data_IF_921409689808
#
_entry.id   IF_921409689808
#
_cell.length_a   1.000
_cell.length_b   1.000
_cell.length_c   1.000
_cell.angle_alpha   90.00
_cell.angle_beta   90.00
_cell.angle_gamma   90.00
#
_symmetry.space_group_name_H-M   'P 1'
#
loop_
_entity.id
_entity.type
_entity.pdbx_description
1 polymer ?
#
# COMPACT_ATOMS: atom_id res chain seq x y z
N UNK A 1 -5.56 64.71 -11.64
CA UNK A 1 -6.32 63.40 -11.64
C UNK A 1 -5.06 62.56 -11.71
N UNK A 2 -4.60 61.55 -10.47
CA UNK A 2 -3.50 60.96 -10.52
C UNK A 2 -4.31 59.57 -10.26
N UNK A 3 -3.95 58.40 -11.14
CA UNK A 3 -4.65 57.15 -11.05
C UNK A 3 -3.50 55.90 -10.06
N UNK A 4 -3.30 55.93 -8.69
CA UNK A 4 -2.45 55.35 -7.93
C UNK A 4 -3.31 54.10 -8.26
N UNK A 5 -2.78 53.14 -9.26
CA UNK A 5 -3.53 51.73 -9.73
C UNK A 5 -3.11 50.89 -8.49
N UNK A 6 -3.74 50.77 -7.16
CA UNK A 6 -3.15 49.41 -6.31
C UNK A 6 -3.21 48.44 -6.71
N UNK A 7 -2.19 47.53 -7.74
CA UNK A 7 -2.22 46.06 -7.86
C UNK A 7 -2.51 45.62 -6.48
N UNK A 8 -3.19 44.96 -6.13
CA UNK A 8 -3.36 43.98 -4.72
C UNK A 8 -3.47 44.92 -3.42
N UNK A 9 -5.01 44.80 -3.45
CA UNK A 9 -4.95 44.91 -1.49
C UNK A 9 -4.71 44.25 -0.85
N UNK A 10 -3.69 43.85 -0.29
CA UNK A 10 -3.46 42.96 0.33
C UNK A 10 -4.20 43.11 1.48
N UNK A 11 -5.19 42.64 1.93
CA UNK A 11 -5.75 43.62 3.41
C UNK A 11 -6.07 41.76 4.41
N UNK A 12 -4.87 42.31 5.15
CA UNK A 12 -5.17 41.72 6.77
C UNK A 12 -4.42 40.16 6.93
N UNK A 13 -3.72 39.87 6.08
CA UNK A 13 -2.35 38.91 6.72
C UNK A 13 -1.23 39.44 7.57
N UNK A 14 -1.34 39.69 8.94
CA UNK A 14 -0.14 39.56 9.56
C UNK A 14 0.85 38.43 9.53
N UNK A 15 2.25 38.77 9.58
CA UNK A 15 3.04 38.03 9.53
C UNK A 15 3.28 37.68 11.53
N UNK A 16 3.04 36.02 11.27
CA UNK A 16 3.39 35.15 12.91
C UNK A 16 4.68 34.98 12.61
N UNK A 17 5.28 34.56 13.85
CA UNK A 17 6.58 34.05 14.17
C UNK A 17 5.88 32.06 14.00
N UNK A 18 6.57 31.73 14.19
CA UNK A 18 7.29 29.91 14.02
C UNK A 18 6.30 29.58 15.29
N UNK A 19 6.57 30.21 16.09
CA UNK A 19 6.60 29.36 17.70
C UNK A 19 5.23 29.79 18.29
N UNK A 20 4.39 31.07 17.65
CA UNK A 20 2.91 31.44 17.94
C UNK A 20 2.16 31.03 16.52
N UNK A 21 2.41 30.21 15.84
CA UNK A 21 1.28 29.81 14.65
C UNK A 21 0.30 28.62 14.77
N UNK A 22 -1.02 28.94 14.83
CA UNK A 22 -2.00 27.94 15.05
C UNK A 22 -1.36 27.08 14.17
N UNK A 23 -1.56 25.55 14.16
CA UNK A 23 -1.71 24.74 12.94
C UNK A 23 -2.96 24.15 12.89
N UNK A 24 -4.40 24.84 13.92
CA UNK A 24 -5.86 24.34 13.62
C UNK A 24 -6.47 25.10 12.60
N UNK A 25 -5.82 26.31 11.81
CA UNK A 25 -6.63 27.07 11.35
C UNK A 25 -6.47 26.84 10.07
N UNK A 26 -7.57 27.44 9.43
CA UNK A 26 -7.30 28.14 8.06
C UNK A 26 -7.99 29.31 8.25
N UNK A 27 -8.74 29.74 9.18
CA UNK A 27 -9.49 31.07 9.27
C UNK A 27 -9.17 32.22 9.53
N UNK A 28 -8.44 32.78 8.30
CA UNK A 28 -8.28 34.23 7.95
C UNK A 28 -9.31 34.96 7.98
N UNK A 29 -10.22 35.27 8.44
CA UNK A 29 -12.00 36.04 7.57
C UNK A 29 -12.67 34.92 6.93
N UNK A 30 -13.75 34.44 7.40
CA UNK A 30 -15.25 33.55 6.91
C UNK A 30 -15.68 34.84 5.71
N UNK A 31 -15.63 36.40 5.98
CA UNK A 31 -16.57 36.96 5.38
C UNK A 31 -15.71 37.71 3.77
N UNK A 32 -14.71 37.80 3.72
CA UNK A 32 -14.57 37.98 2.38
C UNK A 32 -13.71 37.89 0.84
N UNK A 33 -12.57 36.63 1.64
CA UNK A 33 -10.97 36.41 0.91
C UNK A 33 -10.62 35.15 1.30
N UNK A 34 -11.43 34.20 1.25
CA UNK A 34 -11.15 32.56 1.11
C UNK A 34 -10.36 31.95 2.69
N UNK A 35 -9.95 30.92 2.73
CA UNK A 35 -9.10 30.91 3.72
C UNK A 35 -7.68 31.00 3.66
N UNK A 36 -7.14 31.85 4.18
CA UNK A 36 -5.70 32.10 3.74
C UNK A 36 -5.02 31.87 5.44
N UNK A 37 -3.98 31.32 4.97
CA UNK A 37 -2.96 31.25 5.89
C UNK A 37 -2.24 32.57 6.08
N UNK A 38 -1.65 32.57 7.34
CA UNK A 38 -0.75 33.25 8.08
C UNK A 38 0.49 33.87 7.32
N UNK A 39 1.04 34.53 6.89
CA UNK A 39 2.25 34.33 6.36
C UNK A 39 3.14 34.61 7.26
N UNK A 40 3.85 33.21 6.90
CA UNK A 40 5.12 32.82 7.22
C UNK A 40 6.37 32.01 6.10
N UNK A 41 6.86 32.34 5.67
CA UNK A 41 7.33 32.15 4.85
C UNK A 41 8.50 30.86 4.63
N UNK A 42 8.74 30.92 6.27
CA UNK A 42 9.14 29.00 6.43
C UNK A 42 8.13 28.19 6.20
N UNK A 43 7.13 28.21 6.38
CA UNK A 43 5.76 26.89 6.48
C UNK A 43 5.01 27.08 5.13
N UNK A 44 5.22 28.16 4.55
CA UNK A 44 5.20 27.37 2.64
C UNK A 44 6.28 26.91 1.96
N UNK A 45 7.54 27.28 2.72
CA UNK A 45 8.87 26.31 2.34
C UNK A 45 8.61 24.67 2.50
N UNK A 46 7.85 24.33 3.77
CA UNK A 46 7.72 23.47 4.44
C UNK A 46 6.86 22.25 3.30
N UNK A 47 5.89 23.10 3.22
CA UNK A 47 4.59 22.76 2.32
C UNK A 47 4.79 22.54 1.17
N UNK A 48 6.15 23.71 0.48
CA UNK A 48 6.27 23.02 -0.80
C UNK A 48 7.24 21.83 -0.87
N UNK A 49 8.16 21.83 0.15
CA UNK A 49 9.00 20.68 0.35
C UNK A 49 8.43 19.63 0.18
N UNK A 50 7.14 19.25 1.47
CA UNK A 50 6.79 17.89 1.58
C UNK A 50 5.89 17.73 0.33
N UNK A 51 4.90 18.83 -0.23
CA UNK A 51 4.37 18.11 -1.50
C UNK A 51 4.97 17.51 -2.71
N UNK A 52 6.09 18.62 -3.01
CA UNK A 52 6.88 17.91 -4.26
C UNK A 52 7.56 16.85 -4.08
N UNK A 53 7.87 16.46 -2.66
CA UNK A 53 8.38 15.49 -2.53
C UNK A 53 7.16 14.26 -2.93
N UNK A 54 6.26 14.61 -2.37
CA UNK A 54 5.14 13.47 -2.09
C UNK A 54 4.81 12.95 -3.46
N UNK A 55 4.77 14.30 -4.55
CA UNK A 55 4.44 14.20 -5.88
C UNK A 55 5.64 13.61 -6.63
N UNK A 56 6.71 14.04 -6.59
CA UNK A 56 8.01 12.94 -7.11
C UNK A 56 7.85 11.35 -6.77
N UNK A 57 7.50 11.25 -5.61
CA UNK A 57 7.36 9.86 -5.10
C UNK A 57 6.43 8.71 -5.91
N UNK A 58 5.35 9.58 -5.89
CA UNK A 58 3.83 9.04 -6.62
C UNK A 58 4.09 8.80 -7.96
N UNK A 59 4.45 9.76 -9.00
CA UNK A 59 4.71 9.47 -9.86
C UNK A 59 6.17 8.99 -10.24
N UNK A 60 6.99 8.80 -9.41
CA UNK A 60 8.18 7.49 -9.67
C UNK A 60 7.39 6.14 -9.53
N UNK A 61 6.50 5.89 -8.50
CA UNK A 61 6.06 4.86 -8.15
C UNK A 61 5.26 4.43 -9.48
N UNK A 62 4.16 5.36 -9.99
CA UNK A 62 3.70 4.71 -11.16
C UNK A 62 4.40 4.89 -12.52
N UNK A 63 5.36 5.55 -12.32
CA UNK A 63 6.32 4.77 -13.81
C UNK A 63 7.57 3.21 -13.19
N UNK A 64 7.49 3.48 -12.22
CA UNK A 64 8.02 1.80 -11.92
C UNK A 64 6.77 0.78 -11.60
N UNK A 65 6.10 0.91 -11.61
CA UNK A 65 4.84 0.02 -11.88
C UNK A 65 4.34 -0.25 -13.04
N UNK A 66 4.10 0.84 -13.75
CA UNK A 66 4.29 0.19 -15.32
C UNK A 66 5.16 -0.35 -15.66
N UNK A 67 6.39 -0.52 -15.57
CA UNK A 67 7.46 -0.74 -15.74
C UNK A 67 7.55 -2.00 -15.68
N UNK A 68 7.58 -2.19 -14.01
CA UNK A 68 7.72 -3.67 -13.60
C UNK A 68 6.47 -5.07 -13.57
N UNK A 69 5.10 -4.32 -13.60
CA UNK A 69 3.95 -5.15 -14.22
C UNK A 69 4.28 -5.55 -15.69
N UNK A 70 4.34 -6.71 -16.13
CA UNK A 70 4.18 -7.45 -17.91
C UNK A 70 2.83 -7.24 -18.01
N UNK A 71 1.86 -7.27 -16.73
CA UNK A 71 0.48 -7.95 -17.16
C UNK A 71 0.13 -6.49 -16.22
N UNK A 72 -1.09 -5.79 -16.43
CA UNK A 72 -1.97 -4.93 -16.38
C UNK A 72 -3.05 -5.17 -16.10
N UNK A 73 -3.34 -6.58 -15.86
CA UNK A 73 -4.63 -7.08 -15.33
C UNK A 73 -5.08 -7.26 -13.99
N UNK A 74 -3.77 -7.47 -13.28
CA UNK A 74 -4.03 -7.64 -11.61
C UNK A 74 -4.54 -6.64 -10.98
N UNK A 75 -5.24 -7.31 -9.95
CA UNK A 75 -5.92 -5.94 -8.46
C UNK A 75 -4.72 -5.26 -7.94
N UNK A 76 -3.82 -5.69 -7.97
CA UNK A 76 -2.44 -4.90 -7.09
C UNK A 76 -2.40 -4.12 -7.71
N UNK A 77 -2.27 -4.10 -9.29
CA UNK A 77 -1.79 -2.98 -10.34
C UNK A 77 -2.84 -1.75 -9.96
N UNK A 78 -3.70 -1.97 -10.42
CA UNK A 78 -5.05 -0.85 -10.43
C UNK A 78 -5.08 -0.31 -8.98
N UNK A 79 -4.94 -1.00 -7.95
CA UNK A 79 -5.53 -0.45 -6.47
C UNK A 79 -3.90 0.30 -6.33
N UNK A 80 -2.60 -0.10 -6.71
CA UNK A 80 -1.33 0.45 -6.76
C UNK A 80 -1.86 2.03 -7.36
N UNK A 81 -2.23 2.21 -8.71
CA UNK A 81 -2.03 2.99 -9.62
C UNK A 81 -3.27 3.94 -8.91
N UNK A 82 -4.22 3.46 -8.20
CA UNK A 82 -4.78 4.46 -7.76
C UNK A 82 -4.95 5.06 -6.68
N UNK A 83 -3.99 4.65 -5.37
CA UNK A 83 -3.60 5.48 -4.66
C UNK A 83 -2.31 6.57 -4.85
N UNK A 84 -1.81 5.97 -5.86
CA UNK A 84 -0.61 7.21 -6.17
C UNK A 84 -1.27 8.41 -7.24
N UNK A 85 -2.38 7.85 -7.84
CA UNK A 85 -2.96 9.17 -8.47
C UNK A 85 -4.37 9.47 -7.09
N UNK A 86 -4.37 9.14 -6.21
CA UNK A 86 -5.07 9.60 -5.31
C UNK A 86 -3.82 10.57 -4.27
N UNK A 87 -2.33 10.35 -4.19
CA UNK A 87 -1.50 11.61 -3.63
C UNK A 87 -1.54 12.57 -4.12
N UNK A 88 -1.27 12.30 -5.59
CA UNK A 88 -1.30 13.80 -6.78
C UNK A 88 -2.44 14.03 -6.08
N UNK A 89 -4.23 13.89 -6.44
CA UNK A 89 -4.93 14.81 -6.15
C UNK A 89 -5.54 15.27 -5.34
N UNK A 90 -5.16 14.53 -3.72
CA UNK A 90 -4.68 15.37 -2.20
C UNK A 90 -3.85 16.27 -2.52
N UNK A 91 -2.74 16.14 -2.81
CA UNK A 91 -2.18 17.07 -2.83
C UNK A 91 -2.19 18.53 -3.94
N UNK A 92 -2.68 18.35 -5.40
CA UNK A 92 -3.40 19.58 -6.08
C UNK A 92 -4.41 20.04 -5.15
N UNK A 93 -5.29 18.93 -4.60
CA UNK A 93 -6.39 20.08 -4.17
C UNK A 93 -5.87 20.80 -2.68
N UNK A 94 -5.12 20.50 -1.97
CA UNK A 94 -4.77 21.36 -1.27
C UNK A 94 -3.95 22.89 -1.61
N UNK A 95 -3.06 22.46 -2.41
CA UNK A 95 -2.50 23.72 -3.62
C UNK A 95 -3.77 24.71 -4.02
N UNK A 96 -4.29 24.03 -4.61
CA UNK A 96 -5.71 25.06 -5.11
C UNK A 96 -6.82 25.56 -4.01
N UNK A 97 -6.67 25.27 -2.94
CA UNK A 97 -7.35 25.78 -1.80
C UNK A 97 -6.49 26.46 -0.99
N UNK A 98 -5.43 26.61 -1.32
CA UNK A 98 -4.25 27.62 -0.83
C UNK A 98 -4.10 29.16 -1.66
N UNK A 99 -3.90 28.76 -2.94
CA UNK A 99 -3.17 29.86 -4.27
C UNK A 99 -4.11 29.88 -5.00
N UNK A 100 -5.77 29.18 -5.14
CA UNK A 100 -6.49 29.77 -6.18
C UNK A 100 -7.63 30.15 -5.80
N UNK A 101 -8.17 29.89 -5.31
CA UNK A 101 -9.90 29.29 -4.76
C UNK A 101 -10.04 30.37 -3.48
N UNK A 102 -11.42 31.34 -4.07
CA UNK A 102 -12.02 32.14 -3.13
C UNK A 102 -13.23 31.00 -3.07
N UNK A 103 -13.91 31.33 -2.32
CA UNK A 103 -15.13 30.08 -0.96
C UNK A 103 -16.07 29.71 -2.19
N UNK A 104 -16.20 30.02 -3.18
CA UNK A 104 -17.60 29.58 -4.51
C UNK A 104 -16.62 29.01 -5.28
N UNK A 105 -15.74 27.85 -4.86
CA UNK A 105 -16.17 27.03 -6.12
C UNK A 105 -15.31 25.63 -5.72
N UNK A 106 -15.98 24.31 -6.34
CA UNK A 106 -16.51 22.87 -6.01
C UNK A 106 -15.47 21.89 -6.76
N UNK A 107 -14.41 22.98 -7.39
CA UNK A 107 -12.87 21.95 -7.48
C UNK A 107 -11.99 21.37 -6.44
N UNK A 108 -11.47 22.20 -5.15
CA UNK A 108 -11.35 21.82 -4.36
C UNK A 108 -12.31 20.37 -3.96
N UNK A 109 -13.49 20.29 -2.84
CA UNK A 109 -14.06 19.51 -2.47
C UNK A 109 -14.06 18.17 -3.13
N UNK A 110 -14.43 18.69 -4.64
CA UNK A 110 -14.77 17.30 -5.45
C UNK A 110 -13.27 16.68 -5.52
N UNK A 111 -12.24 17.60 -6.13
CA UNK A 111 -10.73 16.69 -5.93
C UNK A 111 -10.54 16.08 -4.54
N UNK A 112 -10.41 16.77 -3.68
CA UNK A 112 -10.35 16.17 -2.30
C UNK A 112 -10.89 14.92 -2.16
N UNK A 113 -12.49 14.56 -2.49
CA UNK A 113 -13.20 13.64 -2.47
C UNK A 113 -12.98 12.60 -2.78
N UNK A 114 -12.83 12.68 -4.74
CA UNK A 114 -12.29 11.22 -5.34
C UNK A 114 -11.02 10.95 -4.57
N UNK A 115 -9.58 12.21 -4.21
CA UNK A 115 -8.77 11.59 -3.76
C UNK A 115 -8.96 10.91 -2.43
N UNK A 116 -9.00 11.27 -1.31
CA UNK A 116 -9.73 10.49 -0.09
C UNK A 116 -10.26 9.02 -0.88
N UNK A 117 -11.28 8.70 -2.09
CA UNK A 117 -12.04 7.33 -1.57
C UNK A 117 -10.76 6.36 -2.22
N UNK A 118 -10.07 7.21 -3.63
CA UNK A 118 -8.96 6.21 -4.13
C UNK A 118 -7.52 6.37 -2.89
N UNK A 119 -7.06 6.67 -2.47
CA UNK A 119 -6.35 6.83 -0.97
C UNK A 119 -6.60 5.46 -0.12
N UNK A 120 -8.23 5.59 0.28
CA UNK A 120 -8.50 4.57 1.34
C UNK A 120 -9.22 3.54 0.49
N UNK A 121 -9.92 3.21 -0.10
CA UNK A 121 -10.24 1.58 -0.83
C UNK A 121 -8.83 1.19 -1.56
N UNK A 122 -8.24 2.02 -2.26
CA UNK A 122 -6.59 1.49 -3.07
C UNK A 122 -5.77 1.04 -2.10
N UNK A 123 -5.66 1.63 -0.96
CA UNK A 123 -4.48 1.22 -0.44
C UNK A 123 -5.13 -0.37 0.53
N UNK A 124 -6.56 0.07 1.05
CA UNK A 124 -7.10 -1.31 1.72
C UNK A 124 -7.06 -2.34 0.54
N UNK A 125 -6.80 -2.61 -0.65
CA UNK A 125 -6.94 -3.57 -1.60
C UNK A 125 -5.40 -3.71 -2.19
N UNK A 126 -4.62 -3.04 -1.68
CA UNK A 126 -2.87 -3.14 -1.65
C UNK A 126 -2.71 -4.13 -0.65
N UNK A 127 -3.00 -3.59 0.55
CA UNK A 127 -3.33 -4.69 1.75
C UNK A 127 -3.66 -6.11 1.38
N UNK A 128 -4.94 -5.77 0.92
CA UNK A 128 -5.74 -7.23 0.79
C UNK A 128 -4.79 -8.21 -0.50
N UNK A 129 -4.49 -8.00 -1.07
CA UNK A 129 -3.70 -8.34 -2.39
C UNK A 129 -2.18 -8.79 -1.53
N UNK A 130 -1.81 -8.31 -0.62
CA UNK A 130 -0.30 -8.93 0.05
C UNK A 130 -0.60 -9.96 0.48
N UNK A 131 -1.60 -9.83 1.35
CA UNK A 131 -2.49 -11.17 2.31
C UNK A 131 -2.45 -12.22 1.57
N UNK A 132 -3.27 -12.18 0.21
CA UNK A 132 -3.66 -13.44 -0.28
C UNK A 132 -2.47 -14.05 -1.29
N UNK A 133 -1.14 -13.17 -0.99
CA UNK A 133 0.13 -13.41 -1.61
C UNK A 133 0.70 -15.29 -0.50
N UNK A 134 0.29 -15.04 0.88
CA UNK A 134 0.73 -15.59 1.89
C UNK A 134 -0.48 -16.72 2.04
N UNK A 135 -1.39 -16.72 1.24
CA UNK A 135 -2.44 -17.83 0.91
C UNK A 135 -2.99 -18.12 2.46
N UNK A 136 -3.52 -17.29 3.68
CA UNK A 136 -4.48 -17.72 4.16
C UNK A 136 -5.66 -18.50 4.11
N UNK A 137 -6.13 -19.08 5.73
CA UNK A 137 -7.36 -19.54 5.14
C UNK A 137 -8.38 -18.71 4.49
N UNK A 138 -9.28 -19.34 3.19
CA UNK A 138 -9.91 -18.84 2.34
C UNK A 138 -11.29 -18.30 3.46
N UNK A 139 -11.76 -18.34 4.15
CA UNK A 139 -12.90 -17.78 5.40
C UNK A 139 -12.30 -16.71 5.72
N UNK A 140 -10.76 -16.11 6.02
CA UNK A 140 -10.31 -14.82 6.26
C UNK A 140 -10.16 -14.29 4.81
N UNK A 141 -9.83 -14.34 4.18
CA UNK A 141 -9.51 -13.67 2.95
C UNK A 141 -10.99 -12.86 2.41
N UNK A 142 -11.76 -13.90 2.55
CA UNK A 142 -13.61 -13.26 2.55
C UNK A 142 -14.13 -12.68 2.94
N UNK A 143 -13.52 -12.64 4.69
CA UNK A 143 -13.65 -11.86 5.66
C UNK A 143 -13.59 -10.83 6.14
N UNK A 144 -12.05 -10.56 5.08
CA UNK A 144 -11.26 -9.32 4.82
C UNK A 144 -12.16 -8.36 3.66
N UNK A 145 -12.38 -8.95 2.71
CA UNK A 145 -13.15 -8.47 1.60
C UNK A 145 -14.86 -7.77 1.78
N UNK A 146 -15.18 -8.93 2.91
CA UNK A 146 -16.31 -8.31 3.63
C UNK A 146 -15.99 -6.64 4.28
N UNK A 147 -15.20 -6.89 5.25
CA UNK A 147 -15.03 -5.69 5.84
C UNK A 147 -14.58 -4.37 4.85
N UNK A 148 -13.13 -4.76 3.87
CA UNK A 148 -13.39 -3.54 3.10
C UNK A 148 -14.61 -3.07 2.47
N UNK A 149 -15.63 -3.73 1.77
CA UNK A 149 -16.60 -3.60 1.12
C UNK A 149 -17.65 -2.49 2.21
N UNK A 150 -17.82 -3.10 3.14
CA UNK A 150 -18.76 -2.73 4.47
C UNK A 150 -18.21 -0.88 4.95
N UNK A 151 -16.87 -1.08 4.91
CA UNK A 151 -16.19 -0.05 6.06
C UNK A 151 -16.51 1.23 4.44
N UNK A 152 -15.93 0.38 2.98
CA UNK A 152 -16.13 1.40 2.12
C UNK A 152 -17.32 2.33 2.03
N UNK A 153 -18.93 1.42 2.10
CA UNK A 153 -20.02 1.67 1.69
C UNK A 153 -20.30 2.68 3.05
N UNK A 154 -20.01 2.25 4.55
CA UNK A 154 -20.45 2.88 5.02
C UNK A 154 -19.82 4.25 5.75
N UNK A 155 -18.41 4.37 5.26
CA UNK A 155 -17.46 5.42 5.29
C UNK A 155 -17.59 6.34 4.33
N UNK A 156 -17.80 6.00 3.03
CA UNK A 156 -17.94 7.49 2.26
C UNK A 156 -19.20 7.74 2.19
N UNK A 157 -19.75 7.42 2.43
CA UNK A 157 -21.28 8.41 2.30
C UNK A 157 -21.35 9.65 3.34
N UNK A 158 -20.51 9.65 4.07
CA UNK A 158 -20.86 10.74 5.03
C UNK A 158 -19.71 11.84 4.70
N UNK A 159 -18.76 11.45 3.98
CA UNK A 159 -17.61 12.50 3.11
C UNK A 159 -18.56 13.29 2.10
N UNK A 160 -19.22 11.97 0.98
CA UNK A 160 -20.07 12.57 -0.01
C UNK A 160 -20.80 13.69 0.31
N UNK A 161 -22.15 13.49 1.37
CA UNK A 161 -22.87 14.28 1.93
C UNK A 161 -22.12 15.74 2.59
N UNK A 162 -20.72 15.38 3.03
CA UNK A 162 -20.16 16.59 3.34
C UNK A 162 -19.50 17.18 2.49
N UNK A 163 -18.85 16.72 1.78
CA UNK A 163 -18.83 17.17 0.45
C UNK A 163 -19.38 18.24 -0.59
N UNK A 164 -20.71 18.08 -0.34
CA UNK A 164 -21.95 18.40 -0.86
C UNK A 164 -22.70 19.44 -0.18
N UNK A 165 -22.69 19.08 1.30
CA UNK A 165 -23.21 20.32 2.11
C UNK A 165 -22.15 21.70 2.04
N UNK A 166 -20.44 21.08 1.79
CA UNK A 166 -19.85 22.13 1.41
C UNK A 166 -19.83 22.89 0.13
N UNK A 167 -20.36 22.71 -1.03
CA UNK A 167 -20.67 22.70 -2.27
C UNK A 167 -22.23 23.78 -2.02
N UNK A 168 -22.82 23.60 -1.72
CA UNK A 168 -23.95 24.46 -1.47
C UNK A 168 -24.09 25.73 0.11
N UNK A 169 -23.39 25.82 0.24
CA UNK A 169 -22.55 27.15 0.94
C UNK A 169 -23.53 26.84 2.43
N UNK A 170 -23.77 25.33 2.76
CA UNK A 170 -24.76 25.37 4.50
C UNK A 170 -24.00 24.79 5.67
N UNK A 171 -23.05 26.02 5.74
CA UNK A 171 -21.95 26.23 7.17
C UNK A 171 -22.36 25.47 8.44
N UNK A 172 -23.33 25.27 8.69
CA UNK A 172 -23.58 24.65 9.91
C UNK A 172 -23.93 23.14 9.65
N UNK A 173 -24.84 22.83 8.63
CA UNK A 173 -24.32 21.61 8.36
C UNK A 173 -23.43 20.88 8.35
N UNK A 174 -22.42 21.51 7.20
CA UNK A 174 -21.30 21.10 6.82
C UNK A 174 -20.57 20.90 8.41
N UNK A 175 -20.97 21.77 9.20
CA UNK A 175 -19.80 21.88 10.51
C UNK A 175 -20.26 20.50 11.57
N UNK A 176 -21.67 20.21 11.00
CA UNK A 176 -22.33 19.40 12.11
C UNK A 176 -21.64 17.98 11.12
N UNK A 177 -21.91 18.00 9.88
CA UNK A 177 -21.60 16.31 8.74
C UNK A 177 -19.81 16.11 9.39
N UNK A 178 -18.71 17.11 9.46
CA UNK A 178 -17.84 17.35 9.55
C UNK A 178 -17.34 16.36 10.93
N UNK A 179 -17.49 16.87 12.19
CA UNK A 179 -17.67 16.00 13.37
C UNK A 179 -18.08 14.31 13.11
N UNK A 180 -18.98 14.20 12.20
CA UNK A 180 -19.29 12.77 11.72
C UNK A 180 -18.65 12.13 10.77
N UNK A 181 -18.04 13.13 9.84
CA UNK A 181 -17.13 12.34 9.05
C UNK A 181 -15.59 12.11 9.77
N UNK A 182 -15.30 12.96 10.63
CA UNK A 182 -13.86 12.35 11.77
C UNK A 182 -13.98 11.04 12.17
N UNK A 183 -15.06 10.81 12.59
CA UNK A 183 -15.47 9.67 13.13
C UNK A 183 -15.21 8.12 12.05
N UNK A 184 -15.78 8.61 10.61
CA UNK A 184 -15.50 7.29 9.80
C UNK A 184 -14.54 7.39 9.18
N UNK A 185 -13.08 8.42 9.63
CA UNK A 185 -11.73 8.63 9.08
C UNK A 185 -11.08 8.02 10.04
N UNK A 186 -11.73 7.50 11.70
CA UNK A 186 -11.19 6.74 12.27
C UNK A 186 -11.59 5.55 11.91
N UNK A 187 -12.77 5.17 11.59
CA UNK A 187 -12.91 3.46 11.09
C UNK A 187 -12.02 3.37 10.09
N UNK A 188 -11.97 4.26 9.09
CA UNK A 188 -10.97 3.75 7.67
C UNK A 188 -9.47 3.47 8.21
N UNK A 189 -8.86 4.21 9.51
CA UNK A 189 -7.69 3.26 10.34
C UNK A 189 -7.75 2.81 10.99
N UNK A 190 -9.10 2.20 11.40
CA UNK A 190 -9.13 1.16 12.46
C UNK A 190 -8.94 -0.14 11.36
N UNK A 191 -9.66 0.26 10.73
CA UNK A 191 -9.93 -1.03 9.35
C UNK A 191 -8.42 -1.32 8.63
N UNK A 192 -7.64 -0.40 8.34
CA UNK A 192 -6.07 -0.54 7.69
C UNK A 192 -5.22 -0.69 8.86
N UNK A 193 -5.31 -0.51 10.39
CA UNK A 193 -4.58 -1.31 11.17
C UNK A 193 -4.86 -2.50 11.49
N UNK A 194 -6.15 -2.87 11.38
CA UNK A 194 -6.66 -4.20 11.36
C UNK A 194 -6.46 -5.30 10.44
N UNK A 195 -6.01 -4.45 9.29
CA UNK A 195 -6.00 -6.13 8.37
C UNK A 195 -3.98 -5.87 8.19
N UNK A 196 -3.36 -4.86 8.62
CA UNK A 196 -2.22 -4.54 8.55
C UNK A 196 -1.79 -5.54 10.12
N UNK A 197 -2.22 -5.52 11.03
CA UNK A 197 -1.79 -6.42 12.09
C UNK A 197 -1.80 -7.81 12.25
N UNK A 198 -3.30 -7.97 10.89
CA UNK A 198 -3.66 -9.49 10.38
C UNK A 198 -2.17 -10.14 9.44
N UNK A 199 -1.81 -9.36 8.68
CA UNK A 199 -0.78 -9.38 7.50
C UNK A 199 0.21 -9.50 8.86
N UNK A 200 0.89 -8.97 9.36
CA UNK A 200 2.01 -9.19 10.29
C UNK A 200 1.96 -10.58 11.01
N UNK A 201 0.78 -10.70 11.77
CA UNK A 201 0.38 -12.32 12.18
C UNK A 201 0.61 -13.60 11.49
N UNK A 202 0.34 -13.20 10.26
CA UNK A 202 0.17 -14.33 9.47
C UNK A 202 1.71 -14.66 8.45
N UNK A 203 2.14 -13.25 8.16
CA UNK A 203 3.46 -13.63 7.89
C UNK A 203 4.71 -14.05 8.65
N UNK A 204 4.77 -13.96 10.29
CA UNK A 204 5.01 -14.02 10.94
C UNK A 204 4.79 -15.65 11.14
N UNK A 205 3.66 -16.21 11.50
CA UNK A 205 3.32 -17.58 11.23
C UNK A 205 3.93 -18.60 9.90
N UNK A 206 3.60 -17.93 8.42
CA UNK A 206 4.88 -18.19 7.33
C UNK A 206 5.86 -18.44 7.21
N UNK A 207 6.70 -17.86 8.46
CA UNK A 207 8.04 -17.76 8.18
C UNK A 207 8.45 -18.66 9.90
N UNK A 208 7.66 -19.34 10.07
CA UNK A 208 8.19 -19.95 11.32
C UNK A 208 7.82 -21.49 10.96
N UNK A 209 6.78 -21.57 9.89
CA UNK A 209 6.69 -23.04 9.10
C UNK A 209 7.54 -23.01 7.77
N UNK A 210 8.30 -22.79 7.97
CA UNK A 210 10.31 -22.86 7.33
C UNK A 210 11.70 -23.47 8.14
N UNK A 211 11.06 -24.99 7.44
CA UNK A 211 12.03 -26.41 7.73
C UNK A 211 13.72 -25.67 8.58
N UNK A 212 14.25 -26.11 9.34
CA UNK A 212 15.92 -25.39 9.23
C UNK A 212 16.90 -25.55 8.67
N UNK A 213 16.46 -25.50 7.36
CA UNK A 213 17.71 -25.86 6.56
C UNK A 213 18.82 -24.72 6.80
N UNK A 214 19.87 -25.31 7.54
CA UNK A 214 21.21 -25.65 7.62
C UNK A 214 22.16 -24.82 6.76
N UNK A 215 22.08 -23.40 6.27
CA UNK A 215 23.06 -23.12 5.77
C UNK A 215 23.07 -21.49 7.00
N UNK A 216 23.76 -21.18 7.68
CA UNK A 216 24.16 -19.94 8.39
C UNK A 216 24.07 -18.68 7.86
N UNK A 217 24.55 -18.78 6.21
CA UNK A 217 24.14 -17.12 5.79
C UNK A 217 23.30 -17.14 5.00
N UNK A 218 22.18 -18.39 4.34
CA UNK A 218 20.83 -18.55 4.03
C UNK A 218 19.72 -18.07 5.11
N UNK A 219 19.94 -18.51 6.66
CA UNK A 219 19.10 -18.06 7.43
C UNK A 219 19.53 -16.28 8.00
N UNK A 220 20.80 -15.62 7.70
CA UNK A 220 21.57 -14.47 8.08
C UNK A 220 20.24 -13.22 6.83
N UNK A 221 20.63 -13.80 5.14
CA UNK A 221 19.81 -13.01 4.79
C UNK A 221 18.41 -12.59 4.55
N UNK A 222 17.66 -14.04 5.08
CA UNK A 222 15.76 -14.51 6.23
C UNK A 222 15.92 -13.61 6.93
N UNK A 223 16.52 -13.43 7.77
CA UNK A 223 16.27 -12.90 8.85
C UNK A 223 16.10 -11.20 8.71
N UNK A 224 17.14 -10.71 8.13
CA UNK A 224 17.65 -9.25 7.38
C UNK A 224 16.40 -8.92 6.39
N UNK A 225 16.03 -9.93 5.44
CA UNK A 225 15.00 -9.31 4.82
C UNK A 225 13.53 -9.29 5.70
N UNK A 226 13.41 -9.94 6.84
CA UNK A 226 12.63 -9.89 7.95
C UNK A 226 12.31 -8.76 8.57
N UNK A 227 13.08 -8.58 8.90
CA UNK A 227 13.59 -7.13 10.23
C UNK A 227 13.04 -6.16 8.98
N UNK A 228 13.12 -5.76 7.56
CA UNK A 228 12.98 -4.74 6.92
C UNK A 228 11.31 -5.13 6.70
N UNK A 229 10.92 -6.34 6.04
CA UNK A 229 9.10 -6.44 6.38
C UNK A 229 8.31 -5.66 7.44
N UNK A 230 9.11 -6.32 8.67
CA UNK A 230 8.49 -6.07 9.76
C UNK A 230 8.47 -4.39 9.83
N UNK A 231 9.65 -3.63 9.86
CA UNK A 231 9.76 -2.10 9.79
C UNK A 231 9.20 -2.11 8.93
N UNK A 232 8.85 -2.02 7.60
CA UNK A 232 8.04 -1.37 6.71
C UNK A 232 6.68 -1.64 7.48
N UNK A 233 5.89 -2.72 7.76
CA UNK A 233 4.46 -2.59 8.28
C UNK A 233 4.62 -2.28 9.90
N UNK A 234 5.26 -1.94 10.50
CA UNK A 234 5.30 -1.16 12.04
C UNK A 234 5.45 0.49 11.56
N UNK A 235 5.86 0.68 10.15
CA UNK A 235 5.81 2.37 9.90
C UNK A 235 4.56 3.04 9.20
N UNK A 236 3.81 1.81 8.45
CA UNK A 236 2.55 1.85 8.32
C UNK A 236 1.97 2.43 9.04
N UNK A 237 1.97 1.03 10.76
CA UNK A 237 1.21 1.47 11.68
C UNK A 237 1.48 3.10 12.23
N UNK A 238 2.60 3.46 12.49
CA UNK A 238 2.84 4.38 12.83
C UNK A 238 2.69 6.06 12.74
N UNK A 239 2.69 5.60 10.94
CA UNK A 239 2.20 6.78 9.94
C UNK A 239 0.50 7.25 10.01
N UNK A 240 -0.03 6.30 10.35
CA UNK A 240 -1.81 6.22 10.61
C UNK A 240 -1.90 6.80 11.87
N UNK A 241 -0.97 6.17 13.21
CA UNK A 241 -1.35 7.16 14.46
C UNK A 241 -1.19 8.53 13.83
N UNK A 242 0.10 8.46 13.63
CA UNK A 242 0.75 9.94 13.49
C UNK A 242 -0.48 11.13 12.93
N UNK A 243 -1.48 10.14 11.79
CA UNK A 243 -2.07 11.48 10.90
C UNK A 243 -3.76 11.22 11.93
N UNK A 244 -3.75 10.19 12.67
CA UNK A 244 -5.35 10.14 13.13
C UNK A 244 -4.83 10.98 14.95
N UNK A 245 -3.25 11.37 15.51
CA UNK A 245 -3.55 12.16 16.32
C UNK A 245 -3.89 13.39 16.04
N UNK A 246 -3.10 14.01 14.29
CA UNK A 246 -3.39 15.20 14.31
C UNK A 246 -5.04 15.68 13.74
N UNK A 247 -5.37 14.85 13.33
CA UNK A 247 -7.17 14.75 13.18
C UNK A 247 -7.43 14.90 14.94
N UNK A 248 -7.26 14.33 15.75
CA UNK A 248 -8.18 14.24 17.02
C UNK A 248 -7.93 15.60 18.27
N UNK A 249 -6.23 15.81 17.08
CA UNK A 249 -6.18 17.63 17.94
C UNK A 249 -6.57 18.38 16.98
N UNK A 250 -7.51 18.18 15.95
CA UNK A 250 -7.61 18.99 14.94
C UNK A 250 -6.83 19.81 14.60
N UNK A 251 -5.85 19.34 14.27
CA UNK A 251 -4.50 19.99 13.66
C UNK A 251 -4.46 19.84 11.96
N UNK A 252 -5.39 20.47 11.08
CA UNK A 252 -6.12 20.65 10.33
C UNK A 252 -4.85 20.64 8.84
N UNK A 253 -4.26 21.98 9.12
CA UNK A 253 -3.41 22.63 8.52
C UNK A 253 -1.85 21.61 8.51
N UNK A 254 -1.77 20.97 9.54
CA UNK A 254 -0.56 20.61 9.89
C UNK A 254 -0.89 18.89 9.00
N UNK A 255 -2.10 18.02 9.80
CA UNK A 255 -2.06 16.69 8.75
C UNK A 255 -2.14 17.36 7.32
N UNK A 256 -2.68 17.95 6.77
CA UNK A 256 -2.94 18.15 5.30
C UNK A 256 -1.37 18.55 4.76
N UNK A 257 -0.35 19.05 5.72
CA UNK A 257 0.86 19.38 5.05
C UNK A 257 1.53 18.03 5.00
N UNK A 258 1.64 17.01 5.81
CA UNK A 258 2.31 15.51 6.41
C UNK A 258 1.80 14.31 5.35
N UNK A 259 0.09 14.91 5.26
CA UNK A 259 -0.38 13.33 4.74
C UNK A 259 -0.52 12.73 3.36
N UNK A 260 0.17 13.98 2.45
CA UNK A 260 0.60 13.69 0.84
C UNK A 260 2.02 12.44 0.77
N UNK A 261 2.39 13.27 1.90
CA UNK A 261 3.98 12.58 1.73
C UNK A 261 3.83 10.76 2.62
N UNK A 262 3.07 11.09 3.67
CA UNK A 262 3.42 9.66 4.42
C UNK A 262 2.47 8.45 3.42
N UNK A 263 1.29 9.04 3.03
CA UNK A 263 0.70 8.05 1.69
C UNK A 263 1.44 7.54 0.37
N UNK A 264 2.38 8.53 0.22
CA UNK A 264 3.62 8.34 -0.91
C UNK A 264 4.42 7.04 -0.48
N UNK A 265 4.84 7.68 0.89
CA UNK A 265 5.69 6.65 1.57
C UNK A 265 5.41 5.22 2.08
N UNK A 266 3.86 5.22 2.35
CA UNK A 266 3.50 3.59 2.68
C UNK A 266 3.10 3.11 1.03
N UNK A 267 2.80 3.63 0.09
CA UNK A 267 2.84 3.11 -1.52
C UNK A 267 4.13 2.37 -2.13
N UNK A 268 5.02 3.76 -1.41
CA UNK A 268 6.42 2.83 -1.76
C UNK A 268 7.09 1.56 -0.82
N UNK A 269 6.21 1.55 0.26
CA UNK A 269 6.86 0.49 1.21
C UNK A 269 6.00 -0.99 0.63
N UNK A 270 4.96 -0.48 0.49
CA UNK A 270 3.81 -1.50 0.10
C UNK A 270 4.18 -1.91 -1.64
N UNK A 271 5.11 -1.47 -2.42
CA UNK A 271 5.90 -1.82 -3.26
C UNK A 271 6.45 -2.44 -3.18
N UNK A 272 7.82 -2.01 -2.29
CA UNK A 272 8.92 -2.80 -2.10
C UNK A 272 8.95 -4.35 -1.57
N UNK A 273 8.08 -4.32 -0.44
CA UNK A 273 7.49 -5.33 0.14
C UNK A 273 7.05 -6.24 -0.33
N UNK A 274 6.30 -6.01 -1.28
CA UNK A 274 5.74 -6.68 -2.12
C UNK A 274 6.61 -8.05 -3.40
N UNK A 275 7.49 -7.08 -3.72
CA UNK A 275 8.51 -7.35 -4.68
C UNK A 275 9.52 -8.44 -4.11
N UNK A 276 9.46 -8.23 -2.48
CA UNK A 276 10.64 -9.04 -1.84
C UNK A 276 9.81 -9.91 -1.27
N UNK A 277 8.28 -9.93 -1.12
CA UNK A 277 7.65 -11.05 -1.03
C UNK A 277 7.62 -12.12 -1.90
N UNK A 278 7.60 -11.62 -3.33
CA UNK A 278 7.15 -12.54 -4.19
C UNK A 278 8.53 -13.33 -4.55
N UNK A 279 9.81 -12.28 -4.47
CA UNK A 279 11.14 -13.26 -4.65
C UNK A 279 11.83 -13.92 -3.98
N UNK A 280 11.27 -14.05 -2.31
CA UNK A 280 10.97 -14.93 -0.94
C UNK A 280 10.21 -16.35 -1.24
N UNK A 281 8.75 -15.78 -1.83
CA UNK A 281 8.25 -17.28 -2.07
C UNK A 281 8.79 -18.27 -3.50
N UNK A 282 9.61 -17.37 -4.62
CA UNK A 282 9.92 -18.24 -5.44
C UNK A 282 11.40 -18.82 -5.10
N UNK A 283 12.20 -18.25 -4.06
CA UNK A 283 13.30 -18.90 -3.33
C UNK A 283 13.24 -20.07 -2.14
N UNK A 284 11.80 -19.78 -1.51
CA UNK A 284 10.99 -20.78 -0.58
C UNK A 284 10.85 -22.20 -1.12
N UNK A 285 10.14 -21.92 -2.46
CA UNK A 285 9.47 -23.05 -3.10
C UNK A 285 10.62 -23.94 -4.10
N UNK A 286 11.74 -23.41 -4.78
CA UNK A 286 12.74 -24.04 -5.45
C UNK A 286 13.21 -24.41 -4.14
N UNK A 287 13.65 -24.32 -2.70
CA UNK A 287 14.77 -24.94 -1.58
C UNK A 287 13.63 -26.18 -1.72
N UNK A 288 12.57 -25.76 -0.52
CA UNK A 288 11.11 -27.10 -1.20
C UNK A 288 11.45 -28.22 -1.97
N UNK A 289 11.25 -27.86 -3.05
CA UNK A 289 11.58 -28.76 -4.22
C UNK A 289 12.74 -29.63 -4.39
N UNK A 290 13.71 -28.42 -4.38
CA UNK A 290 15.37 -29.19 -4.16
C UNK A 290 15.39 -30.62 -2.58
N UNK A 291 14.45 -30.30 -1.66
CA UNK A 291 14.67 -31.10 -0.25
C UNK A 291 13.84 -32.40 -0.74
N UNK A 292 12.53 -32.13 -1.30
CA UNK A 292 11.81 -33.38 -1.77
C UNK A 292 12.66 -34.48 -2.87
N UNK A 293 13.78 -33.62 -4.11
CA UNK A 293 13.77 -34.32 -4.62
C UNK A 293 15.51 -35.67 -4.06
N UNK A 294 16.09 -34.26 -3.30
CA UNK A 294 17.43 -35.45 -1.78
C UNK A 294 16.64 -36.03 -1.57
N UNK A 295 15.67 -36.19 -0.61
CA UNK A 295 14.70 -37.20 0.06
C UNK A 295 13.94 -38.15 -0.54
N UNK A 296 13.64 -38.14 -1.65
CA UNK A 296 13.29 -38.80 -2.89
C UNK A 296 14.48 -40.00 -3.11
N UNK A 297 15.22 -38.99 -3.77
CA UNK A 297 17.04 -39.53 -4.16
C UNK A 297 17.81 -40.94 -2.96
N UNK A 298 17.36 -40.40 -1.73
CA UNK A 298 17.61 -40.83 -0.53
C UNK A 298 17.20 -42.27 -0.65
N UNK A 299 15.35 -42.45 -0.27
CA UNK A 299 14.82 -42.94 -0.40
C UNK A 299 14.80 -44.06 -1.45
N UNK A 300 15.00 -43.98 -2.89
CA UNK A 300 15.27 -44.69 -3.91
C UNK A 300 16.74 -45.42 -3.73
N UNK A 301 18.02 -44.99 -3.29
CA UNK A 301 19.26 -45.78 -2.60
C UNK A 301 19.08 -45.92 -1.51
N UNK A 302 18.37 -46.08 -0.39
CA UNK A 302 17.94 -46.82 0.52
C UNK A 302 17.29 -48.20 0.15
N UNK A 303 16.34 -48.21 -0.83
CA UNK A 303 15.27 -49.34 -1.47
C UNK A 303 16.61 -50.15 -2.48
N UNK A 304 17.43 -49.27 -3.37
CA UNK A 304 18.58 -50.00 -3.73
C UNK A 304 19.22 -51.15 -3.56
N UNK A 305 19.63 -50.61 -1.86
CA UNK A 305 20.40 -51.39 -0.82
C UNK A 305 19.93 -52.73 -0.23
N UNK A 306 18.49 -52.11 -0.06
CA UNK A 306 17.51 -53.66 0.63
C UNK A 306 17.24 -54.52 -0.80
N UNK A 307 17.04 -54.35 -2.17
CA UNK A 307 17.26 -55.22 -3.00
C UNK A 307 18.59 -55.81 -3.37
N UNK A 308 19.68 -55.19 -3.23
CA UNK A 308 20.91 -55.97 -3.37
C UNK A 308 21.21 -57.05 -3.21
N UNK A 309 20.38 -57.53 -2.11
CA UNK A 309 20.88 -58.95 -0.98
C UNK A 309 20.70 -60.22 -1.93
N UNK A 310 20.11 -60.58 -3.32
CA UNK A 310 20.38 -61.49 -4.50
C UNK A 310 21.28 -61.47 -4.86
N UNK A 311 22.43 -62.04 -5.43
CA UNK A 311 22.36 -62.96 -6.87
C UNK A 311 22.91 -62.02 -7.63
N UNK A 312 24.18 -61.37 -7.97
CA UNK A 312 24.98 -61.05 -9.15
C UNK A 312 23.90 -61.73 -10.93
N UNK A 313 24.01 -61.13 -11.79
CA UNK A 313 23.68 -61.79 -13.15
C UNK A 313 22.54 -60.91 -14.33
N UNK A 314 22.63 -59.51 -14.25
CA UNK A 314 22.37 -59.08 -15.66
C UNK A 314 22.36 -57.72 -15.72
N UNK A 315 23.42 -56.82 -15.83
CA UNK A 315 23.68 -55.78 -15.58
C UNK A 315 24.15 -55.21 -17.22
N UNK A 316 22.98 -55.13 -18.27
CA UNK A 316 23.32 -54.77 -19.53
C UNK A 316 22.12 -54.06 -20.10
N UNK A 317 20.62 -54.71 -19.78
CA UNK A 317 19.46 -54.06 -20.19
C UNK A 317 18.57 -53.01 -19.52
N UNK A 318 18.51 -53.24 -18.33
CA UNK A 318 18.14 -52.41 -17.04
C UNK A 318 18.85 -50.50 -17.55
N UNK A 319 19.48 -50.85 -17.51
CA UNK A 319 20.21 -49.33 -17.72
C UNK A 319 19.73 -48.41 -19.01
N UNK A 320 19.37 -49.50 -20.00
CA UNK A 320 19.12 -48.40 -20.84
C UNK A 320 17.38 -48.42 -20.98
N UNK A 321 17.21 -49.12 -20.69
CA UNK A 321 15.50 -48.98 -19.69
C UNK A 321 14.88 -47.63 -18.71
N UNK A 322 15.84 -47.87 -17.84
CA UNK A 322 16.01 -46.77 -16.97
C UNK A 322 16.41 -45.47 -16.95
N UNK A 323 17.34 -45.17 -17.88
CA UNK A 323 17.55 -44.05 -19.30
C UNK A 323 16.13 -43.50 -19.89
N UNK A 324 15.57 -44.15 -20.50
CA UNK A 324 13.79 -44.05 -20.98
C UNK A 324 13.29 -43.53 -20.62
N UNK A 325 12.59 -44.39 -19.21
CA UNK A 325 12.14 -43.71 -18.04
C UNK A 325 12.58 -42.54 -17.43
N UNK A 326 13.18 -42.06 -16.75
CA UNK A 326 13.88 -41.23 -16.69
C UNK A 326 13.71 -40.15 -17.70
N UNK A 327 14.07 -40.19 -18.87
CA UNK A 327 13.25 -39.24 -20.38
C UNK A 327 11.66 -39.18 -20.44
N UNK A 328 11.25 -40.12 -20.17
CA UNK A 328 9.58 -39.98 -19.90
C UNK A 328 9.09 -39.20 -18.96
N UNK A 329 9.53 -39.72 -17.86
CA UNK A 329 8.87 -38.65 -16.07
C UNK A 329 9.51 -37.74 -16.50
N UNK A 330 10.17 -36.87 -16.74
CA UNK A 330 11.03 -35.68 -16.97
C UNK A 330 10.47 -34.86 -17.86
N UNK A 331 9.70 -35.29 -19.06
CA UNK A 331 8.81 -34.67 -19.90
C UNK A 331 7.64 -34.85 -19.36
N UNK A 332 6.59 -35.49 -18.62
CA UNK A 332 5.68 -35.34 -17.74
C UNK A 332 5.36 -34.36 -17.06
N UNK A 333 6.91 -34.19 -16.04
CA UNK A 333 6.90 -32.96 -15.24
C UNK A 333 7.70 -31.42 -16.23
N UNK A 334 7.38 -31.84 -16.85
CA UNK A 334 7.63 -30.59 -18.34
C UNK A 334 6.49 -29.99 -18.51
N UNK A 335 5.37 -31.23 -19.18
CA UNK A 335 3.96 -30.75 -19.68
C UNK A 335 3.61 -29.84 -18.05
N UNK A 336 3.64 -30.91 -16.86
CA UNK A 336 2.75 -30.96 -15.59
C UNK A 336 3.42 -29.77 -15.27
N UNK A 337 4.41 -29.07 -15.51
CA UNK A 337 5.27 -27.72 -14.94
C UNK A 337 4.82 -26.42 -15.91
N UNK A 338 4.52 -27.01 -16.85
CA UNK A 338 4.03 -26.22 -18.17
C UNK A 338 2.63 -25.62 -18.02
N UNK A 339 1.46 -26.42 -17.68
CA UNK A 339 0.40 -26.56 -17.10
C UNK A 339 -0.04 -25.84 -15.65
N UNK A 340 0.92 -26.36 -15.29
CA UNK A 340 0.55 -25.54 -13.59
C UNK A 340 0.99 -23.79 -14.21
N UNK A 341 2.51 -23.31 -14.90
CA UNK A 341 2.24 -22.37 -14.90
C UNK A 341 1.73 -21.83 -16.04
N UNK A 342 0.72 -22.29 -17.06
CA UNK A 342 -0.04 -21.40 -18.08
C UNK A 342 -1.51 -21.29 -16.61
N UNK A 343 -1.40 -21.73 -15.68
CA UNK A 343 -2.46 -21.80 -14.86
C UNK A 343 -2.33 -20.38 -13.61
N UNK A 344 -0.63 -20.60 -13.75
CA UNK A 344 -0.07 -19.38 -12.77
C UNK A 344 0.25 -17.88 -13.61
N UNK A 345 -0.07 -18.15 -14.94
CA UNK A 345 -0.56 -17.42 -15.78
C UNK A 345 -1.91 -17.70 -16.17
N UNK A 346 -2.75 -15.97 -16.54
CA UNK A 346 -4.48 -16.14 -16.33
C UNK A 346 -4.04 -14.72 -14.53
N UNK A 347 -3.56 -15.50 -14.23
CA UNK A 347 -3.44 -15.28 -12.75
C UNK A 347 -2.45 -13.88 -12.43
N UNK A 348 -1.52 -14.04 -13.20
CA UNK A 348 -0.50 -12.81 -13.17
C UNK A 348 -1.21 -11.89 -14.17
#
# INVERSE_FOLDING_TARGET
>A
MNATLSLFPLGGCSYSKLQDFEWKDVSCNLEQWGPSIHWNPAIYCIIAVLHALALWLSLELIVRAILSFKRKTTLYFWSLISVAVGVIFITISFQLRIFVIPIRYWAFSVLYTIAQILLKTGLALVLYSRLNILQPKRRLLQAVVALIIVTAIIGHVPFLIWTIATVIDHHDLAKQIRSVANYFELLFAAQETSIASCYIYYFWQYMNDVPPVTSKNLKWDINFTFTGLVAASLWVLLSDTTLNVLLYNELFLARMTIMPLFQAIKLSLEFVVLNYLVKFRKKKQRCLGRLHVLETSQVLRDRSADLGGSSIDDESDGTTRWSKEIRKARRIEMQEGWQNTSNLTSFE
#
